data_IF_048363967825
#
_entry.id   IF_048363967825
#
_cell.length_a   1.000
_cell.length_b   1.000
_cell.length_c   1.000
_cell.angle_alpha   90.00
_cell.angle_beta   90.00
_cell.angle_gamma   90.00
#
_symmetry.space_group_name_H-M   'P 1'
#
loop_
_entity.id
_entity.type
_entity.pdbx_description
1 polymer ?
#
# COMPACT_ATOMS: atom_id res chain seq x y z
N UNK A 1 2.31 0.54 -12.48
CA UNK A 1 2.39 -1.11 -12.47
C UNK A 1 2.23 -1.33 -11.09
N UNK A 2 1.02 -2.10 -10.49
CA UNK A 2 0.92 -2.83 -9.05
C UNK A 2 1.31 -3.78 -9.66
N UNK A 3 2.48 -4.24 -9.59
CA UNK A 3 2.68 -5.62 -9.89
C UNK A 3 2.10 -6.84 -8.71
N UNK A 4 1.39 -7.90 -9.03
CA UNK A 4 0.96 -8.82 -8.37
C UNK A 4 2.52 -9.35 -7.87
N UNK A 5 3.09 -9.18 -6.38
CA UNK A 5 4.34 -9.81 -6.31
C UNK A 5 3.52 -10.98 -6.17
N UNK A 6 4.39 -12.15 -6.53
CA UNK A 6 4.57 -13.46 -6.55
C UNK A 6 4.99 -13.71 -4.93
N UNK A 7 5.00 -15.20 -4.20
CA UNK A 7 5.40 -15.72 -2.83
C UNK A 7 6.98 -15.67 -3.17
N UNK A 8 7.71 -14.99 -2.09
CA UNK A 8 8.97 -15.06 -2.78
C UNK A 8 10.31 -14.31 -3.30
N UNK A 9 9.43 -12.87 -3.62
CA UNK A 9 10.12 -11.96 -3.60
C UNK A 9 10.26 -10.99 -2.46
N UNK A 10 11.47 -10.54 -2.10
CA UNK A 10 12.29 -9.78 -0.91
C UNK A 10 11.12 -8.27 -0.99
N UNK A 11 10.91 -8.20 0.29
CA UNK A 11 10.33 -6.69 0.43
C UNK A 11 8.69 -6.36 0.14
N UNK A 12 7.82 -7.08 -0.85
CA UNK A 12 6.51 -6.81 -0.37
C UNK A 12 6.52 -5.33 -0.95
N UNK A 13 4.91 -4.63 -1.66
CA UNK A 13 4.91 -3.88 -2.01
C UNK A 13 5.07 -2.48 -1.25
N UNK A 14 4.80 -3.08 0.28
CA UNK A 14 4.92 -2.00 1.32
C UNK A 14 6.41 -1.63 1.74
N UNK A 15 7.32 -2.38 1.20
CA UNK A 15 8.93 -1.66 1.37
C UNK A 15 9.41 -1.13 0.30
N UNK A 16 8.64 -1.25 -1.15
CA UNK A 16 9.17 -1.37 -2.47
C UNK A 16 8.25 0.40 -3.03
N UNK A 17 7.31 1.09 -2.23
CA UNK A 17 6.66 1.47 -1.99
C UNK A 17 6.71 2.79 -0.70
N UNK A 18 6.90 2.05 0.48
CA UNK A 18 7.16 3.39 1.73
C UNK A 18 8.77 3.42 1.46
N UNK A 19 9.55 3.30 0.65
CA UNK A 19 11.07 3.65 0.67
C UNK A 19 11.11 5.48 0.78
N UNK A 20 10.40 5.45 -0.71
CA UNK A 20 9.95 6.54 -1.46
C UNK A 20 9.43 7.76 -0.39
N UNK A 21 8.84 7.32 0.25
CA UNK A 21 7.67 8.06 1.43
C UNK A 21 8.84 8.25 2.50
N UNK A 22 9.60 7.36 2.98
CA UNK A 22 10.15 7.46 4.28
C UNK A 22 11.44 8.16 3.28
N UNK A 23 12.15 8.11 2.46
CA UNK A 23 13.31 9.38 2.35
C UNK A 23 12.44 10.84 2.52
N UNK A 24 11.40 11.04 1.96
CA UNK A 24 10.81 12.68 2.44
C UNK A 24 10.56 12.41 3.09
N UNK A 25 10.37 12.16 4.30
CA UNK A 25 9.70 12.08 5.92
C UNK A 25 11.56 12.34 6.44
N UNK A 26 12.17 11.45 6.12
CA UNK A 26 13.76 11.80 6.59
C UNK A 26 14.57 12.73 6.28
N UNK A 27 14.04 13.55 5.00
CA UNK A 27 15.07 14.47 4.46
C UNK A 27 13.62 15.86 5.37
N UNK A 28 12.95 15.96 5.22
CA UNK A 28 11.98 16.65 5.67
C UNK A 28 12.38 17.22 7.20
N UNK A 29 12.56 16.12 8.26
CA UNK A 29 13.02 16.00 9.29
C UNK A 29 14.06 16.14 10.07
N UNK A 30 15.17 15.74 9.08
CA UNK A 30 16.35 16.03 9.13
C UNK A 30 17.22 15.54 10.69
N UNK A 31 16.37 14.42 11.54
CA UNK A 31 16.98 13.85 12.41
C UNK A 31 17.22 12.24 12.26
N UNK A 32 18.16 11.78 12.93
CA UNK A 32 18.32 10.25 12.83
C UNK A 32 17.17 9.18 13.12
N UNK A 33 16.58 8.78 12.43
CA UNK A 33 15.54 7.65 13.13
C UNK A 33 16.42 6.52 13.90
N UNK A 34 15.74 6.15 15.19
CA UNK A 34 16.13 5.54 16.10
C UNK A 34 15.21 4.22 16.49
N UNK A 35 14.33 3.99 16.32
CA UNK A 35 13.11 2.50 16.29
C UNK A 35 12.63 2.94 15.34
N UNK A 36 11.87 1.78 14.57
CA UNK A 36 10.60 1.20 14.51
C UNK A 36 10.02 0.39 14.33
N UNK A 37 8.98 0.46 14.62
CA UNK A 37 7.58 -0.77 14.60
C UNK A 37 6.92 -0.69 13.81
N UNK A 38 6.41 -1.85 12.86
CA UNK A 38 5.92 -1.59 11.75
C UNK A 38 5.27 -3.02 11.87
N UNK A 39 3.92 -2.88 11.19
CA UNK A 39 2.99 -3.95 11.07
C UNK A 39 2.34 -3.67 9.58
N UNK A 40 1.81 -5.64 9.18
CA UNK A 40 1.30 -5.19 7.65
C UNK A 40 0.13 -6.14 8.31
N UNK A 41 -0.94 -6.33 7.28
CA UNK A 41 -2.08 -6.95 6.80
C UNK A 41 -2.58 -7.00 5.54
N UNK A 42 -3.41 -8.37 5.36
CA UNK A 42 -3.82 -8.69 3.93
C UNK A 42 -4.91 -9.28 4.58
N UNK A 43 -6.19 -8.38 4.05
CA UNK A 43 -7.59 -8.10 4.44
C UNK A 43 -8.50 -8.52 3.17
N UNK A 44 -8.11 -7.77 2.16
CA UNK A 44 -9.34 -7.51 0.87
C UNK A 44 -9.00 -8.24 -0.09
N UNK A 45 -7.97 -8.40 -0.58
CA UNK A 45 -7.10 -9.15 -2.09
C UNK A 45 -6.81 -10.53 -1.47
N UNK A 46 -7.48 -11.35 -0.40
CA UNK A 46 -7.65 -12.89 -0.22
C UNK A 46 -8.64 -13.32 -0.67
N UNK A 47 -8.22 -14.57 -1.28
CA UNK A 47 -9.16 -15.57 -1.99
C UNK A 47 -8.25 -17.11 -1.96
N UNK A 48 -9.24 -17.76 -2.37
CA UNK A 48 -8.46 -19.26 -2.86
C UNK A 48 -8.57 -19.41 -4.33
N UNK A 49 -8.83 -18.48 -4.99
CA UNK A 49 -8.82 -18.46 -7.03
C UNK A 49 -7.31 -19.22 -7.29
N UNK A 50 -7.09 -20.15 -8.22
CA UNK A 50 -6.06 -20.71 -9.02
C UNK A 50 -5.01 -19.81 -8.52
N UNK A 51 -3.56 -20.12 -8.41
CA UNK A 51 -2.39 -19.41 -8.80
C UNK A 51 -2.38 -19.31 -10.21
N UNK A 52 -1.36 -17.96 -10.54
CA UNK A 52 -1.68 -18.29 -11.77
C UNK A 52 -3.15 -17.39 -13.01
N UNK A 53 -3.84 -17.36 -11.83
CA UNK A 53 -5.27 -16.93 -12.87
C UNK A 53 -5.24 -15.33 -13.48
N UNK A 54 -5.78 -15.60 -14.48
CA UNK A 54 -5.77 -13.86 -15.38
C UNK A 54 -7.34 -13.98 -15.19
N UNK A 55 -7.43 -12.73 -15.25
CA UNK A 55 -8.87 -11.72 -14.89
C UNK A 55 -10.07 -12.29 -16.07
N UNK A 56 -9.28 -12.17 -17.19
CA UNK A 56 -10.00 -12.33 -18.73
C UNK A 56 -10.48 -14.15 -18.72
N UNK A 57 -9.72 -14.85 -17.32
CA UNK A 57 -9.66 -16.79 -17.58
C UNK A 57 -10.64 -16.56 -16.23
N UNK A 58 -11.36 -15.72 -15.66
CA UNK A 58 -11.75 -16.06 -14.61
C UNK A 58 -13.53 -16.18 -14.45
N UNK A 59 -14.05 -17.16 -14.33
CA UNK A 59 -15.97 -17.11 -14.23
C UNK A 59 -16.32 -16.00 -14.02
N UNK A 60 -15.82 -15.45 -13.07
CA UNK A 60 -16.65 -14.00 -12.52
C UNK A 60 -16.12 -12.66 -12.85
N UNK A 61 -15.45 -12.64 -14.77
CA UNK A 61 -14.81 -11.72 -15.05
C UNK A 61 -16.19 -10.93 -15.07
N UNK A 62 -17.38 -11.22 -15.35
CA UNK A 62 -18.44 -9.72 -15.64
C UNK A 62 -19.16 -9.08 -14.39
N UNK A 63 -18.93 -9.98 -12.90
CA UNK A 63 -19.92 -10.07 -11.73
C UNK A 63 -18.60 -9.62 -10.74
N UNK A 64 -17.09 -10.21 -10.64
CA UNK A 64 -16.36 -9.59 -10.13
C UNK A 64 -16.32 -8.00 -9.52
N UNK A 65 -16.28 -7.53 -8.47
CA UNK A 65 -16.07 -5.91 -8.27
C UNK A 65 -14.37 -5.33 -8.54
N UNK A 66 -13.82 -6.50 -8.80
CA UNK A 66 -11.99 -5.76 -9.01
C UNK A 66 -11.80 -6.54 -10.42
N UNK A 67 -12.70 -7.03 -11.25
CA UNK A 67 -11.91 -7.32 -12.27
C UNK A 67 -12.12 -6.13 -13.91
N UNK A 68 -11.27 -6.10 -14.32
CA UNK A 68 -11.23 -4.98 -15.59
C UNK A 68 -12.60 -4.51 -16.26
N UNK A 69 -13.36 -5.76 -16.20
CA UNK A 69 -14.56 -5.21 -17.03
C UNK A 69 -15.15 -4.70 -16.02
N UNK A 70 -15.41 -4.83 -14.64
CA UNK A 70 -16.43 -4.35 -14.06
C UNK A 70 -16.06 -2.95 -13.27
N UNK A 71 -14.63 -2.68 -13.20
CA UNK A 71 -13.79 -1.17 -13.07
C UNK A 71 -14.08 -0.36 -13.65
N UNK A 72 -14.34 -0.98 -14.96
CA UNK A 72 -14.15 0.10 -16.36
C UNK A 72 -15.60 0.59 -16.81
N UNK A 73 -16.55 0.03 -16.45
CA UNK A 73 -17.97 -0.15 -16.87
C UNK A 73 -18.74 -0.18 -15.86
N UNK A 74 -18.71 -0.03 -14.80
CA UNK A 74 -19.05 0.43 -13.24
C UNK A 74 -19.01 1.04 -12.74
N UNK A 75 -17.07 1.41 -12.44
CA UNK A 75 -16.81 2.13 -11.09
C UNK A 75 -15.96 3.69 -11.74
N UNK A 76 -15.70 3.11 -13.01
CA UNK A 76 -15.30 4.34 -14.16
C UNK A 76 -13.57 4.40 -13.08
N UNK A 77 -13.14 3.26 -12.99
CA UNK A 77 -11.73 2.69 -12.54
C UNK A 77 -11.15 1.86 -14.04
N UNK A 78 -9.78 1.79 -13.57
CA UNK A 78 -8.48 1.42 -14.90
C UNK A 78 -8.51 0.00 -13.85
N UNK A 79 -7.96 -0.63 -14.58
CA UNK A 79 -7.43 -2.10 -14.00
C UNK A 79 -6.03 -1.92 -14.08
N UNK A 80 -5.20 -2.07 -12.81
CA UNK A 80 -3.68 -1.91 -13.22
C UNK A 80 -2.60 -3.46 -12.92
N UNK A 81 -3.70 -4.29 -13.43
CA UNK A 81 -2.63 -5.61 -14.09
C UNK A 81 -4.20 -6.63 -14.27
N UNK A 82 -2.90 -7.94 -14.98
CA UNK A 82 -4.18 -8.47 -15.68
C UNK A 82 -4.60 -9.89 -14.51
N UNK A 83 -3.38 -10.29 -13.76
CA UNK A 83 -3.96 -11.26 -13.02
C UNK A 83 -5.22 -11.31 -11.79
N UNK A 84 -5.41 -12.37 -11.57
CA UNK A 84 -6.58 -11.96 -10.25
C UNK A 84 -6.00 -11.79 -8.94
N UNK A 85 -6.48 -10.84 -8.53
CA UNK A 85 -5.74 -9.70 -6.91
C UNK A 85 -6.44 -11.35 -6.03
N UNK A 86 -7.47 -12.36 -6.33
CA UNK A 86 -8.11 -12.80 -4.95
C UNK A 86 -7.33 -14.31 -5.14
N UNK A 87 -6.32 -14.75 -6.13
CA UNK A 87 -5.48 -15.68 -6.11
C UNK A 87 -5.01 -16.02 -4.76
N UNK A 88 -4.62 -17.39 -4.93
CA UNK A 88 -3.82 -18.12 -3.63
C UNK A 88 -2.13 -17.78 -3.79
N UNK A 89 -1.58 -16.90 -4.99
CA UNK A 89 -0.31 -16.79 -4.66
C UNK A 89 0.16 -15.84 -5.03
N UNK A 90 -1.19 -14.19 -4.59
CA UNK A 90 -0.96 -12.93 -3.91
C UNK A 90 0.29 -12.85 -3.22
N UNK A 91 1.16 -12.18 -2.73
CA UNK A 91 1.86 -12.34 -1.78
C UNK A 91 2.06 -10.75 -1.03
N UNK A 92 1.37 -9.97 -1.94
CA UNK A 92 1.66 -8.53 -1.58
C UNK A 92 0.30 -8.31 -0.47
N UNK A 93 0.80 -7.57 0.56
CA UNK A 93 -0.34 -6.63 1.88
C UNK A 93 -1.07 -5.86 0.74
N UNK A 94 -2.27 -5.72 1.62
CA UNK A 94 -3.62 -4.82 1.69
C UNK A 94 -2.70 -3.39 2.57
N UNK A 95 -2.61 -3.30 3.40
CA UNK A 95 -2.61 -2.31 4.52
C UNK A 95 -0.85 -2.46 5.48
N UNK A 96 -0.13 -1.44 5.44
CA UNK A 96 1.12 -1.22 5.97
C UNK A 96 1.30 0.27 6.71
N UNK A 97 1.96 -0.14 8.10
CA UNK A 97 2.00 0.65 9.32
C UNK A 97 3.11 0.87 9.79
N UNK A 98 4.00 1.80 10.22
CA UNK A 98 4.81 1.98 10.85
C UNK A 98 4.82 3.24 11.51
N UNK A 99 5.46 3.10 13.03
CA UNK A 99 5.92 4.13 13.91
C UNK A 99 7.33 4.43 13.99
N UNK A 100 8.13 5.69 13.79
CA UNK A 100 9.15 5.33 13.76
C UNK A 100 9.51 6.87 15.00
N UNK A 101 10.80 6.66 15.50
CA UNK A 101 10.96 6.96 16.87
C UNK A 101 12.54 7.73 16.29
N UNK A 102 12.69 9.00 16.35
CA UNK A 102 14.03 9.94 16.24
C UNK A 102 14.58 10.19 17.25
N UNK A 103 15.82 10.37 16.87
CA UNK A 103 16.71 10.75 18.44
C UNK A 103 16.32 11.76 19.39
N UNK A 104 15.39 12.96 18.23
CA UNK A 104 14.66 14.19 19.75
C UNK A 104 14.14 13.45 20.38
N UNK A 105 13.07 11.78 20.50
CA UNK A 105 11.70 11.90 20.72
C UNK A 105 11.24 11.94 19.94
N UNK A 106 11.18 12.63 19.07
CA UNK A 106 9.52 12.90 18.25
C UNK A 106 9.35 11.34 17.48
N UNK A 107 8.12 11.25 17.08
CA UNK A 107 7.79 9.82 16.42
C UNK A 107 6.61 10.79 15.24
N UNK A 108 6.77 9.81 14.61
CA UNK A 108 6.25 9.61 12.89
C UNK A 108 5.14 8.51 12.91
N UNK A 109 4.04 8.36 12.51
CA UNK A 109 3.00 7.61 11.91
C UNK A 109 3.01 7.68 10.54
N UNK A 110 3.43 6.45 10.17
CA UNK A 110 3.20 6.49 8.66
C UNK A 110 2.04 5.12 8.23
N UNK A 111 1.28 5.34 7.25
CA UNK A 111 0.21 4.23 6.74
C UNK A 111 0.21 4.59 4.97
N UNK A 112 0.14 3.29 5.31
CA UNK A 112 0.09 2.91 3.36
C UNK A 112 -0.89 2.08 3.21
N UNK A 113 -1.85 2.24 2.65
CA UNK A 113 -3.42 1.32 2.19
C UNK A 113 -3.96 1.60 0.79
N UNK A 114 -3.53 0.10 -0.29
CA UNK A 114 -3.84 -0.50 -1.57
C UNK A 114 -5.32 -0.30 -1.62
N UNK A 115 -5.63 -0.51 -0.77
CA UNK A 115 -7.26 -0.90 -0.65
C UNK A 115 -8.17 0.84 -0.75
N UNK A 116 -7.38 1.68 -0.33
CA UNK A 116 -8.07 2.87 -0.76
C UNK A 116 -8.58 3.53 -2.04
N UNK A 117 -9.81 4.02 -1.71
CA UNK A 117 -9.67 4.60 -3.99
C UNK A 117 -10.94 5.74 -3.67
N UNK A 118 -11.14 6.42 -4.72
CA UNK A 118 -11.66 8.07 -4.95
C UNK A 118 -11.71 8.46 -3.99
N UNK A 119 -12.48 9.62 -3.07
CA UNK A 119 -12.69 10.24 -2.36
C UNK A 119 -11.86 9.55 -0.76
N UNK A 120 -11.80 8.02 -0.91
CA UNK A 120 -11.16 7.88 0.45
C UNK A 120 -9.93 7.49 0.23
N UNK A 121 -9.15 7.45 -0.79
CA UNK A 121 -7.80 7.96 -1.58
C UNK A 121 -7.21 8.87 -0.91
N UNK A 122 -6.05 9.19 -0.43
CA UNK A 122 -5.58 10.62 0.18
C UNK A 122 -3.90 10.01 0.16
N UNK A 123 -2.81 11.00 0.19
CA UNK A 123 -1.75 11.12 -0.05
C UNK A 123 -1.86 12.68 0.64
N UNK A 124 -0.60 12.68 1.58
CA UNK A 124 -0.40 13.58 2.18
C UNK A 124 -0.25 13.06 4.26
N UNK A 125 0.04 14.46 4.49
CA UNK A 125 1.16 14.58 5.71
C UNK A 125 0.88 15.61 6.61
N UNK A 126 0.76 15.68 8.00
CA UNK A 126 0.41 16.47 8.97
C UNK A 126 1.58 16.70 10.20
N UNK A 127 1.96 18.03 10.24
CA UNK A 127 2.96 18.32 11.14
C UNK A 127 2.71 18.93 12.27
N UNK A 128 2.87 18.44 12.85
CA UNK A 128 2.19 19.31 14.56
C UNK A 128 3.72 19.68 15.01
N UNK A 129 3.63 21.18 15.63
CA UNK A 129 5.18 21.32 16.10
C UNK A 129 4.55 22.54 17.20
N UNK A 130 5.19 22.88 18.33
CA UNK A 130 5.01 23.93 19.34
C UNK A 130 5.66 24.76 18.65
N UNK A 131 5.03 26.17 18.48
CA UNK A 131 5.52 27.60 17.75
C UNK A 131 7.28 27.77 18.44
N UNK A 132 7.89 28.08 17.32
CA UNK A 132 9.13 28.84 17.35
C UNK A 132 10.51 27.60 17.05
N UNK A 133 10.26 26.95 16.90
CA UNK A 133 11.46 25.88 16.72
C UNK A 133 11.92 25.81 15.02
N UNK A 134 12.80 25.54 14.34
CA UNK A 134 13.04 26.17 12.93
C UNK A 134 13.31 24.96 12.38
N UNK A 135 13.51 23.82 13.31
CA UNK A 135 14.31 22.35 12.36
C UNK A 135 12.59 21.64 12.75
N UNK A 136 12.27 20.75 11.42
CA UNK A 136 11.15 20.02 11.71
C UNK A 136 11.48 18.80 12.13
#
# INVERSE_FOLDING_TARGET
MIGIGTRGKPGGLFLQKATHDFDYINHLIGLKPVSVCAVKSKQIFKGNKPEGLYCKDCAEYHTCPESPFVLKHFKSEESHGEMCAFAVDTGNEDAGSALVVYESGMHVSYSQNFFARKGAAKRGGHVNRLRGDSRI
#
